data_IF_118709411684
#
_entry.id   IF_118709411684
#
_cell.length_a   1.000
_cell.length_b   1.000
_cell.length_c   1.000
_cell.angle_alpha   90.00
_cell.angle_beta   90.00
_cell.angle_gamma   90.00
#
_symmetry.space_group_name_H-M   'P 1'
#
loop_
_entity.id
_entity.type
_entity.pdbx_description
1 polymer ?
#
# COMPACT_ATOMS: atom_id res chain seq x y z
N UNK A 1 9.84 11.45 23.20
CA UNK A 1 9.87 9.96 23.05
C UNK A 1 10.33 10.08 21.12
N UNK A 2 11.39 9.23 21.04
CA UNK A 2 11.72 9.59 19.24
C UNK A 2 10.82 8.52 18.64
N UNK A 3 10.42 9.17 17.87
CA UNK A 3 9.03 8.72 17.06
C UNK A 3 10.57 8.31 15.40
N UNK A 4 10.92 6.80 15.79
CA UNK A 4 11.62 6.49 15.31
C UNK A 4 10.82 6.41 13.05
N UNK A 5 10.28 7.50 12.62
CA UNK A 5 9.77 7.42 11.34
C UNK A 5 11.21 6.42 10.24
N UNK A 6 10.43 5.55 9.70
CA UNK A 6 11.56 4.68 8.99
C UNK A 6 12.20 5.63 8.25
N UNK A 7 13.42 6.02 8.24
CA UNK A 7 13.94 6.62 7.14
C UNK A 7 14.05 6.23 5.69
N UNK A 8 13.74 6.68 4.42
CA UNK A 8 13.45 6.40 3.21
C UNK A 8 15.15 6.66 3.22
N UNK A 9 16.06 5.39 2.86
CA UNK A 9 17.42 5.68 2.13
C UNK A 9 16.73 5.24 0.81
N UNK A 10 16.47 6.27 -0.47
CA UNK A 10 16.10 5.99 -1.48
C UNK A 10 17.81 6.35 -2.41
N UNK A 11 17.92 5.17 -2.84
CA UNK A 11 19.29 5.44 -4.07
C UNK A 11 18.88 6.40 -5.36
N UNK A 12 19.70 7.26 -5.66
CA UNK A 12 19.41 8.10 -6.50
C UNK A 12 19.32 7.76 -7.71
N UNK A 13 17.44 7.63 -8.06
CA UNK A 13 16.81 7.91 -9.28
C UNK A 13 16.21 9.57 -10.05
N UNK A 14 15.87 9.13 -10.95
CA UNK A 14 15.96 10.53 -11.94
C UNK A 14 14.81 11.49 -11.31
N UNK A 15 15.27 12.52 -11.58
CA UNK A 15 14.26 13.84 -10.75
C UNK A 15 13.18 14.06 -11.74
N UNK A 16 12.12 13.62 -11.76
CA UNK A 16 10.72 13.22 -12.40
C UNK A 16 10.28 14.67 -12.31
N UNK A 17 10.31 15.71 -13.16
CA UNK A 17 9.54 17.17 -12.81
C UNK A 17 7.89 17.52 -12.55
N UNK A 18 7.60 18.60 -11.85
CA UNK A 18 6.42 18.47 -11.25
C UNK A 18 5.36 18.29 -12.44
N UNK A 19 5.26 18.81 -13.64
CA UNK A 19 4.61 18.97 -14.57
C UNK A 19 4.38 17.36 -15.45
N UNK A 20 4.99 16.33 -15.21
CA UNK A 20 5.07 15.15 -16.13
C UNK A 20 4.21 13.96 -14.87
N UNK A 21 3.88 13.72 -13.88
CA UNK A 21 3.41 12.70 -13.44
C UNK A 21 1.89 12.27 -14.45
N UNK A 22 1.38 13.23 -14.43
CA UNK A 22 0.16 12.64 -15.14
C UNK A 22 0.40 12.25 -16.81
N UNK A 23 1.33 12.98 -17.52
CA UNK A 23 1.73 12.77 -18.48
C UNK A 23 2.47 11.39 -18.96
N UNK A 24 3.26 11.20 -18.01
CA UNK A 24 3.88 9.72 -17.81
C UNK A 24 3.04 8.86 -17.71
N UNK A 25 2.64 9.05 -16.35
CA UNK A 25 1.27 7.94 -16.26
C UNK A 25 0.22 7.60 -17.54
N UNK A 26 0.20 8.76 -18.43
CA UNK A 26 -0.70 8.68 -19.63
C UNK A 26 0.07 7.71 -20.67
N UNK A 27 1.40 7.75 -20.58
CA UNK A 27 2.39 7.19 -21.58
C UNK A 27 2.71 5.75 -21.19
N UNK A 28 2.71 5.97 -20.45
CA UNK A 28 2.96 4.09 -19.59
C UNK A 28 0.97 3.30 -19.54
N UNK A 29 0.14 3.89 -19.27
CA UNK A 29 -1.14 3.44 -19.59
C UNK A 29 -1.28 3.46 -21.10
N UNK A 30 -0.89 4.35 -22.10
CA UNK A 30 -1.11 4.23 -23.68
C UNK A 30 -0.10 3.00 -24.23
N UNK A 31 1.20 2.77 -23.63
CA UNK A 31 2.37 1.71 -24.17
C UNK A 31 1.73 0.17 -24.14
N UNK A 32 1.81 -0.23 -25.49
CA UNK A 32 1.46 -2.03 -25.67
C UNK A 32 2.06 -2.66 -24.82
N UNK A 33 2.98 -2.50 -24.36
CA UNK A 33 3.58 -3.42 -23.32
C UNK A 33 3.29 -2.58 -21.76
N UNK A 34 2.84 -1.84 -21.80
CA UNK A 34 2.35 -0.98 -20.90
C UNK A 34 3.76 -0.55 -19.38
N UNK A 35 3.57 -0.26 -18.51
CA UNK A 35 3.98 0.18 -17.21
C UNK A 35 4.48 -0.63 -16.87
N UNK A 36 5.96 -0.25 -16.46
CA UNK A 36 6.66 -1.37 -15.28
C UNK A 36 6.25 -1.14 -13.47
N UNK A 37 6.10 -2.35 -13.18
CA UNK A 37 6.59 -1.58 -11.15
C UNK A 37 6.81 -0.33 -11.02
N UNK A 38 8.30 -0.29 -11.42
CA UNK A 38 9.39 0.71 -10.82
C UNK A 38 8.54 1.89 -11.24
N UNK A 39 8.66 2.12 -12.63
CA UNK A 39 8.00 3.40 -13.26
C UNK A 39 6.73 3.78 -12.35
N UNK A 40 5.58 2.88 -11.71
CA UNK A 40 4.56 3.10 -11.24
C UNK A 40 5.04 3.66 -9.64
N UNK A 41 6.00 2.73 -8.67
CA UNK A 41 6.24 3.27 -7.92
C UNK A 41 7.22 4.30 -7.51
N UNK A 42 8.06 4.41 -9.17
CA UNK A 42 9.11 6.09 -9.21
C UNK A 42 7.63 7.21 -8.94
N UNK A 43 6.59 7.34 -9.67
CA UNK A 43 6.10 8.64 -9.67
C UNK A 43 4.98 8.19 -8.41
N UNK A 44 4.75 7.03 -7.74
CA UNK A 44 3.99 7.11 -6.43
C UNK A 44 5.27 7.49 -5.01
N UNK A 45 6.16 7.34 -5.19
CA UNK A 45 7.62 7.77 -4.19
C UNK A 45 7.87 9.54 -4.67
N UNK A 46 7.63 9.75 -5.94
CA UNK A 46 7.44 11.07 -5.99
C UNK A 46 6.11 11.81 -5.90
N UNK A 47 5.40 11.69 -6.11
CA UNK A 47 3.81 12.08 -5.17
C UNK A 47 4.15 12.15 -3.92
N UNK A 48 4.78 10.98 -3.47
CA UNK A 48 4.36 11.36 -1.55
C UNK A 48 6.14 12.29 -1.57
N UNK A 49 7.02 12.57 -1.72
CA UNK A 49 7.89 13.36 -1.87
C UNK A 49 7.43 14.83 -2.03
N UNK A 50 6.56 15.28 -3.03
CA UNK A 50 5.89 16.36 -3.31
C UNK A 50 4.54 16.89 -2.76
N UNK A 51 4.25 15.76 -1.89
CA UNK A 51 2.72 15.91 -1.13
C UNK A 51 1.79 16.24 -2.27
N UNK A 52 1.65 15.38 -3.17
CA UNK A 52 0.61 15.76 -4.15
C UNK A 52 -0.46 14.67 -4.28
N UNK A 53 -1.67 14.68 -3.74
CA UNK A 53 -2.45 13.62 -3.28
C UNK A 53 -3.26 13.09 -4.11
N UNK A 54 -3.33 14.33 -5.41
CA UNK A 54 -4.16 13.96 -6.68
C UNK A 54 -3.31 13.11 -7.88
N UNK A 55 -1.93 13.36 -7.86
CA UNK A 55 -0.95 12.53 -8.16
C UNK A 55 -0.90 10.71 -7.29
N UNK A 56 -0.74 11.12 -6.31
CA UNK A 56 -0.90 9.39 -5.69
C UNK A 56 -1.97 9.05 -5.72
N UNK A 57 -3.61 9.22 -5.92
CA UNK A 57 -4.25 8.95 -5.99
C UNK A 57 -4.65 8.41 -7.39
N UNK A 58 -3.99 9.39 -8.53
CA UNK A 58 -4.12 8.81 -10.06
C UNK A 58 -3.10 7.73 -10.37
N UNK A 59 -2.44 7.69 -10.21
CA UNK A 59 -1.00 5.99 -9.79
C UNK A 59 -1.80 5.31 -9.16
N UNK A 60 -2.30 5.26 -8.18
CA UNK A 60 -3.19 4.03 -7.14
C UNK A 60 -4.00 3.54 -7.83
N UNK A 61 -5.02 4.56 -8.63
CA UNK A 61 -6.02 4.23 -9.10
C UNK A 61 -5.65 3.57 -10.53
N UNK A 62 -4.49 3.96 -11.60
CA UNK A 62 -4.14 3.18 -12.66
C UNK A 62 -3.62 1.65 -12.39
N UNK A 63 -2.89 1.93 -11.09
CA UNK A 63 -2.70 0.08 -10.71
C UNK A 63 -3.57 -0.83 -10.05
N UNK A 64 -4.93 0.17 -10.18
CA UNK A 64 -5.78 -0.88 -9.45
C UNK A 64 -6.69 -1.32 -11.01
N UNK A 65 -6.38 -0.74 -11.96
CA UNK A 65 -7.23 -0.78 -13.17
C UNK A 65 -6.16 -1.92 -13.86
N UNK A 66 -4.99 -1.62 -13.43
CA UNK A 66 -4.18 -2.84 -14.60
C UNK A 66 -4.63 -4.55 -14.96
N UNK A 67 -5.19 -4.91 -16.19
CA UNK A 67 -5.34 -5.83 -16.46
C UNK A 67 -3.71 -7.12 -16.41
N UNK A 68 -2.63 -6.27 -16.20
CA UNK A 68 -1.36 -6.94 -15.97
C UNK A 68 -0.70 -8.13 -14.85
N UNK A 69 -0.76 -9.22 -15.06
CA UNK A 69 -0.56 -9.98 -14.21
C UNK A 69 0.63 -9.65 -13.87
N UNK A 70 1.77 -9.69 -14.62
CA UNK A 70 3.09 -9.53 -14.47
C UNK A 70 3.19 -8.20 -13.65
N UNK A 71 2.83 -7.08 -13.96
CA UNK A 71 2.89 -5.67 -12.90
C UNK A 71 2.23 -6.56 -11.71
N UNK A 72 1.13 -6.77 -11.57
CA UNK A 72 0.69 -7.29 -10.02
C UNK A 72 1.65 -7.95 -9.26
N UNK A 73 2.15 -8.99 -10.01
CA UNK A 73 3.38 -9.77 -9.31
C UNK A 73 4.39 -8.90 -9.12
N UNK A 74 5.19 -8.21 -9.67
CA UNK A 74 5.66 -6.84 -10.00
C UNK A 74 5.87 -6.04 -8.66
N UNK A 75 4.27 -5.51 -8.46
CA UNK A 75 3.99 -4.58 -7.35
C UNK A 75 4.00 -5.26 -5.85
N UNK A 76 3.50 -6.96 -5.49
CA UNK A 76 3.53 -8.38 -4.36
C UNK A 76 5.17 -7.84 -4.21
N UNK A 77 6.55 -7.32 -4.59
CA UNK A 77 7.45 -7.33 -4.01
C UNK A 77 7.49 -7.22 -2.58
N UNK A 78 8.48 -7.70 -1.51
CA UNK A 78 8.42 -6.16 -0.53
C UNK A 78 9.14 -5.27 -0.85
N UNK A 79 9.60 -5.13 -1.27
CA UNK A 79 9.96 -3.62 -1.93
C UNK A 79 9.08 -2.49 -1.58
N UNK A 80 7.91 -2.75 -2.46
CA UNK A 80 7.00 -2.19 -3.21
C UNK A 80 5.65 -1.99 -2.18
N UNK A 81 5.26 -3.53 -1.35
CA UNK A 81 4.61 -3.36 -0.50
C UNK A 81 5.08 -2.73 0.64
N UNK A 82 6.04 -2.22 0.71
CA UNK A 82 6.68 -1.55 2.01
C UNK A 82 5.94 0.10 2.19
N UNK A 83 6.41 0.61 0.39
CA UNK A 83 6.00 1.66 0.42
C UNK A 83 4.53 1.74 0.77
N UNK A 84 3.79 0.83 -0.24
CA UNK A 84 2.20 0.96 0.45
C UNK A 84 1.92 1.05 1.39
N UNK A 85 2.68 0.37 2.38
CA UNK A 85 2.52 0.09 4.20
C UNK A 85 2.45 0.99 4.57
N UNK A 86 3.94 1.75 3.98
CA UNK A 86 4.12 3.11 4.48
C UNK A 86 2.69 4.48 4.14
N UNK A 87 2.33 4.34 3.38
CA UNK A 87 1.20 4.82 2.58
C UNK A 87 0.03 4.97 3.42
N UNK A 88 -0.15 3.49 3.86
CA UNK A 88 -1.46 3.72 5.27
C UNK A 88 -0.53 4.79 6.02
N UNK A 89 0.02 4.10 7.00
CA UNK A 89 0.75 4.64 8.62
C UNK A 89 0.53 6.21 7.79
N UNK A 90 1.04 6.54 6.80
CA UNK A 90 1.53 8.41 6.94
C UNK A 90 0.04 8.68 6.60
N UNK A 91 -0.90 8.52 6.03
CA UNK A 91 -1.94 9.06 5.76
C UNK A 91 -3.32 8.75 6.93
N UNK A 92 -3.28 7.02 7.13
CA UNK A 92 -4.37 6.68 8.55
C UNK A 92 -4.69 7.64 9.52
N UNK A 93 -4.27 9.04 9.97
CA UNK A 93 -4.73 10.37 10.35
C UNK A 93 -5.38 11.62 10.12
N UNK A 94 -4.85 11.75 8.36
CA UNK A 94 -5.85 12.61 7.79
C UNK A 94 -6.80 12.40 6.81
N UNK A 95 -7.76 13.13 7.01
CA UNK A 95 -8.94 13.51 6.63
C UNK A 95 -9.23 12.90 5.09
N UNK A 96 -8.45 14.41 4.52
CA UNK A 96 -7.88 14.83 3.50
C UNK A 96 -7.38 13.41 2.39
N UNK A 97 -6.99 12.65 3.15
CA UNK A 97 -5.86 11.84 2.77
C UNK A 97 -6.54 10.32 2.52
N UNK A 98 -8.17 10.50 3.27
CA UNK A 98 -9.01 9.43 2.80
C UNK A 98 -9.09 8.41 1.52
N UNK A 99 -9.44 9.14 0.21
CA UNK A 99 -9.45 8.74 -0.90
C UNK A 99 -7.96 7.90 -1.55
N UNK A 100 -6.87 8.82 -1.11
CA UNK A 100 -5.58 7.86 -1.07
C UNK A 100 -5.75 6.48 -0.58
N UNK A 101 -5.84 6.37 0.89
CA UNK A 101 -6.14 5.44 2.35
C UNK A 101 -7.12 4.46 1.28
N UNK A 102 -8.21 4.18 1.25
CA UNK A 102 -9.25 3.93 0.47
C UNK A 102 -8.51 3.36 -0.94
N UNK A 103 -7.90 3.82 -1.63
CA UNK A 103 -7.12 3.08 -2.94
C UNK A 103 -5.63 2.28 -2.47
N UNK A 104 -5.06 2.40 -1.72
CA UNK A 104 -3.99 1.48 -0.96
C UNK A 104 -4.23 0.26 -0.65
N UNK A 105 -5.92 0.10 0.33
CA UNK A 105 -6.35 -1.22 0.78
C UNK A 105 -7.01 -1.62 -0.27
N UNK A 106 -7.68 -1.05 -1.73
CA UNK A 106 -8.27 -1.66 -2.78
C UNK A 106 -7.48 -2.32 -3.19
N UNK A 107 -6.02 -1.43 -3.72
CA UNK A 107 -4.72 -2.36 -4.31
C UNK A 107 -4.69 -3.30 -3.38
N UNK A 108 -4.37 -3.39 -2.74
CA UNK A 108 -3.94 -4.55 -1.47
C UNK A 108 -4.93 -5.34 -1.35
N UNK A 109 -6.17 -5.39 -1.25
CA UNK A 109 -7.51 -6.00 -1.49
C UNK A 109 -7.12 -7.08 -3.12
N UNK A 110 -7.06 -6.47 -4.38
CA UNK A 110 -6.64 -6.93 -5.45
C UNK A 110 -5.93 -7.40 -5.35
N UNK A 111 -4.27 -7.59 -5.07
CA UNK A 111 -3.26 -8.31 -4.71
C UNK A 111 -3.55 -9.48 -4.13
N UNK A 112 -4.17 -9.93 -3.34
CA UNK A 112 -4.42 -10.55 -2.38
C UNK A 112 -5.80 -11.55 -3.17
N UNK A 113 -7.12 -11.17 -3.97
CA UNK A 113 -7.81 -11.59 -4.66
C UNK A 113 -7.31 -12.26 -5.85
N UNK A 114 -6.64 -11.63 -6.45
CA UNK A 114 -5.33 -12.25 -7.74
C UNK A 114 -4.80 -12.76 -7.02
N UNK A 115 -4.06 -13.69 -5.87
CA UNK A 115 -3.54 -14.14 -5.24
C UNK A 115 -2.06 -14.28 -5.73
N UNK A 116 -1.80 -13.29 -5.94
CA UNK A 116 0.00 -12.97 -6.04
C UNK A 116 0.91 -12.23 -4.85
N UNK A 117 -0.15 -11.66 -3.74
CA UNK A 117 0.23 -11.73 -2.46
C UNK A 117 0.69 -13.20 -1.60
N UNK A 118 2.14 -13.45 -1.36
CA UNK A 118 2.42 -15.33 -0.91
C UNK A 118 2.15 -14.58 0.19
N UNK A 119 2.55 -16.04 1.46
CA UNK A 119 2.75 -15.93 2.99
C UNK A 119 3.18 -15.27 3.62
N UNK A 120 4.74 -14.89 2.42
CA UNK A 120 6.16 -14.79 3.37
C UNK A 120 6.31 -13.15 2.05
N UNK A 121 4.99 -12.55 1.55
CA UNK A 121 5.63 -11.40 0.57
C UNK A 121 4.51 -9.89 1.81
N UNK A 122 3.97 -10.18 2.38
CA UNK A 122 3.37 -9.36 3.41
C UNK A 122 4.13 -9.16 4.79
N UNK A 123 4.99 -10.51 4.95
CA UNK A 123 6.37 -10.75 6.04
C UNK A 123 7.62 -9.93 4.99
N UNK A 124 8.57 -9.03 5.60
CA UNK A 124 9.91 -9.49 5.67
C UNK A 124 10.13 -10.51 5.95
N UNK A 125 11.48 -11.81 5.93
CA UNK A 125 11.84 -12.72 6.71
C UNK A 125 11.84 -12.13 8.08
N UNK A 126 11.86 -10.89 8.42
CA UNK A 126 11.39 -10.70 10.00
C UNK A 126 10.01 -10.30 10.59
N UNK A 127 9.64 -11.17 11.33
CA UNK A 127 8.49 -11.55 12.25
C UNK A 127 7.71 -10.01 12.76
N UNK A 128 9.27 -8.94 12.83
CA UNK A 128 8.57 -7.79 13.22
C UNK A 128 8.20 -6.68 12.15
N UNK A 129 7.70 -7.08 10.95
CA UNK A 129 7.57 -6.37 10.16
C UNK A 129 5.53 -6.31 9.55
N UNK A 130 5.78 -8.14 9.64
CA UNK A 130 4.20 -8.53 9.68
C UNK A 130 3.53 -8.10 11.05
N UNK A 131 4.11 -7.86 11.74
CA UNK A 131 3.39 -7.46 13.28
C UNK A 131 3.00 -6.09 12.84
N UNK A 132 4.15 -5.10 12.70
CA UNK A 132 3.52 -4.10 12.04
C UNK A 132 2.49 -3.55 11.19
N UNK A 133 2.73 -4.30 10.05
CA UNK A 133 1.65 -4.21 9.09
C UNK A 133 0.10 -4.59 9.82
N UNK A 134 0.10 -6.17 10.59
CA UNK A 134 -1.26 -6.23 10.77
C UNK A 134 -1.60 -4.92 11.88
N UNK A 135 -0.81 -4.37 12.40
CA UNK A 135 -0.78 -2.99 13.36
C UNK A 135 -1.66 -2.23 12.78
N UNK A 136 -1.37 -1.87 11.99
CA UNK A 136 -1.53 -0.63 10.97
C UNK A 136 -3.13 -1.27 10.33
N UNK A 137 -3.31 -2.17 9.90
CA UNK A 137 -4.56 -2.43 9.23
C UNK A 137 -5.50 -2.72 10.70
N UNK A 138 -5.15 -3.26 11.57
CA UNK A 138 -5.81 -3.02 13.00
C UNK A 138 -6.48 -1.49 13.53
N UNK A 139 -5.58 -0.64 13.35
CA UNK A 139 -5.81 0.51 13.45
C UNK A 139 -6.79 1.01 12.89
N UNK A 140 -6.53 0.99 11.37
CA UNK A 140 -7.57 0.90 10.31
C UNK A 140 -8.67 0.48 10.50
N UNK A 141 -9.23 -0.71 11.37
CA UNK A 141 -10.40 -0.85 11.08
C UNK A 141 -11.01 -0.17 12.27
N UNK A 142 -10.28 0.76 12.89
CA UNK A 142 -11.03 1.56 14.00
C UNK A 142 -11.09 3.22 13.36
N UNK A 143 -10.70 3.41 12.41
CA UNK A 143 -10.70 4.59 11.16
C UNK A 143 -12.33 5.38 10.86
N UNK A 144 -12.45 6.45 11.39
CA UNK A 144 -13.66 7.30 11.17
C UNK A 144 -14.56 7.12 9.97
N UNK A 145 -13.65 6.65 8.86
CA UNK A 145 -13.99 6.73 7.36
C UNK A 145 -14.80 5.23 7.35
N UNK A 146 -16.19 5.16 7.02
CA UNK A 146 -16.38 3.64 7.03
C UNK A 146 -15.93 2.31 5.85
N UNK A 147 -16.08 3.30 5.11
CA UNK A 147 -15.22 2.24 3.51
C UNK A 147 -13.61 1.82 4.04
N UNK A 148 -12.71 3.13 4.50
CA UNK A 148 -11.71 2.46 5.33
C UNK A 148 -11.53 1.22 6.18
N UNK A 149 -12.38 1.37 7.29
CA UNK A 149 -12.95 0.53 8.26
C UNK A 149 -13.22 -1.07 7.28
N UNK A 150 -14.29 -0.82 6.73
CA UNK A 150 -14.69 -2.30 5.83
C UNK A 150 -13.47 -2.53 5.18
N UNK A 151 -12.83 -1.64 4.48
CA UNK A 151 -11.48 -2.34 3.66
C UNK A 151 -10.64 -2.92 4.40
N UNK A 152 -10.01 -2.57 5.34
CA UNK A 152 -9.44 -2.91 6.10
C UNK A 152 -9.78 -4.10 6.66
N UNK A 153 -10.88 -4.16 7.54
CA UNK A 153 -11.48 -5.48 8.22
C UNK A 153 -11.80 -6.92 7.26
N UNK A 154 -11.91 -6.22 5.81
CA UNK A 154 -11.92 -7.04 4.53
C UNK A 154 -10.67 -7.92 4.01
N UNK A 155 -9.54 -6.66 4.11
CA UNK A 155 -8.54 -7.64 3.55
C UNK A 155 -7.48 -8.16 5.01
N UNK A 156 -8.32 -8.14 6.19
CA UNK A 156 -7.30 -8.95 7.17
C UNK A 156 -8.43 -10.17 7.42
N UNK A 157 -9.58 -10.18 7.33
CA UNK A 157 -10.09 -11.85 6.60
C UNK A 157 -9.95 -12.29 5.59
N UNK A 158 -9.46 -11.50 4.53
CA UNK A 158 -8.81 -12.36 3.79
C UNK A 158 -7.60 -13.19 3.47
N UNK A 159 -6.76 -12.66 4.45
CA UNK A 159 -5.12 -12.66 4.60
C UNK A 159 -5.02 -13.51 6.04
N UNK A 160 -5.92 -13.07 6.80
CA UNK A 160 -5.31 -13.51 8.00
C UNK A 160 -6.74 -14.75 8.57
N UNK A 161 -7.94 -15.11 7.72
CA UNK A 161 -9.05 -16.41 8.21
C UNK A 161 -8.42 -17.25 8.58
N UNK A 162 -7.99 -18.64 9.03
CA UNK A 162 -7.51 -19.33 9.43
C UNK A 162 -9.31 -20.49 8.53
N UNK A 163 -8.66 -21.73 7.94
CA UNK A 163 -9.58 -22.55 7.27
C UNK A 163 -10.66 -23.41 8.27
N UNK A 164 -10.88 -23.07 9.43
CA UNK A 164 -11.85 -22.95 10.54
C UNK A 164 -12.94 -21.64 10.81
N UNK A 165 -12.49 -20.68 10.16
CA UNK A 165 -13.38 -19.17 10.86
C UNK A 165 -13.13 -18.63 11.52
N UNK A 166 -11.52 -19.04 12.48
CA UNK A 166 -11.18 -17.91 13.53
C UNK A 166 -10.28 -17.04 12.98
N UNK A 167 -10.28 -16.06 13.38
CA UNK A 167 -9.68 -14.88 13.20
C UNK A 167 -8.50 -15.34 13.87
N UNK A 168 -7.06 -15.50 13.24
CA UNK A 168 -6.26 -15.03 14.46
C UNK A 168 -6.55 -14.07 15.04
N UNK A 169 -6.93 -14.39 16.91
CA UNK A 169 -6.55 -12.90 17.48
C UNK A 169 -5.39 -12.86 17.69
N UNK A 170 -5.12 -11.73 17.09
CA UNK A 170 -3.64 -11.04 17.44
C UNK A 170 -3.90 -10.66 18.65
N UNK A 171 -3.46 -10.58 19.54
CA UNK A 171 -3.45 -11.05 21.40
C UNK A 171 -2.28 -9.61 20.99
N UNK A 172 -2.75 -8.43 21.22
CA UNK A 172 -1.91 -7.29 21.65
C UNK A 172 -1.89 -7.63 23.25
N UNK A 173 -0.82 -7.87 23.39
CA UNK A 173 -0.15 -7.45 24.89
C UNK A 173 -0.02 -5.93 25.03
N UNK A 174 -0.75 -5.63 24.91
CA UNK A 174 -0.39 -3.58 24.77
C UNK A 174 -0.84 -3.38 26.30
N UNK A 175 0.34 -3.42 27.56
CA UNK A 175 -0.18 -3.21 28.75
C UNK A 175 -0.48 -1.77 28.69
N UNK A 176 -1.25 -1.35 29.72
CA UNK A 176 -1.36 0.17 30.17
C UNK A 176 -0.37 0.31 30.71
N UNK A 177 0.99 0.73 30.77
CA UNK A 177 1.13 1.96 31.20
C UNK A 177 1.66 2.97 30.67
#
# INVERSE_FOLDING_TARGET
>A
MADSFCQFQLEDGEVVEKKEVLKTLDKLCASPKGGTATEYMELLVYSLKMGNTIDQFMVLKALMETKQMSLLKAIAKPKNLHILSSMLIMHQKCFQMTPVLRNTLRLLQRLENCKVLRGTDLGCTHEFCTHMFSQILFKLTKHSDHEVRTLASSFQKLRFSMPNGKCIKIIFDGGLM
#
